data_IF_371033172736
#
_entry.id   IF_371033172736
#
_cell.length_a   1.000
_cell.length_b   1.000
_cell.length_c   1.000
_cell.angle_alpha   90.00
_cell.angle_beta   90.00
_cell.angle_gamma   90.00
#
_symmetry.space_group_name_H-M   'P 1'
#
loop_
_entity.id
_entity.type
_entity.pdbx_description
1 polymer ?
#
# COMPACT_ATOMS: atom_id res chain seq x y z
N UNK A 1 -10.73 -41.08 43.36
CA UNK A 1 -9.09 -40.33 42.78
C UNK A 1 -9.66 -40.46 41.33
N UNK A 2 -10.16 -41.61 40.45
CA UNK A 2 -10.26 -41.50 39.03
C UNK A 2 -10.85 -40.63 38.47
N UNK A 3 -12.42 -40.07 38.92
CA UNK A 3 -12.98 -38.77 38.21
C UNK A 3 -12.64 -37.81 38.69
N UNK A 4 -11.66 -37.28 39.75
CA UNK A 4 -10.89 -36.11 39.67
C UNK A 4 -10.00 -36.03 38.39
N UNK A 5 -9.30 -37.06 37.99
CA UNK A 5 -8.28 -37.31 37.61
C UNK A 5 -9.10 -36.91 35.90
N UNK A 6 -10.05 -37.81 35.60
CA UNK A 6 -10.78 -37.83 33.99
C UNK A 6 -11.09 -35.80 34.10
N UNK A 7 -11.99 -35.39 35.20
CA UNK A 7 -12.12 -33.48 35.12
C UNK A 7 -10.80 -32.91 34.56
N UNK A 8 -9.65 -33.23 35.40
CA UNK A 8 -8.54 -32.41 35.17
C UNK A 8 -8.03 -32.72 33.65
N UNK A 9 -8.11 -33.53 33.13
CA UNK A 9 -8.50 -33.88 31.53
C UNK A 9 -9.01 -33.53 30.77
N UNK A 10 -10.28 -33.36 31.27
CA UNK A 10 -11.15 -32.43 30.41
C UNK A 10 -11.15 -30.74 30.59
N UNK A 11 -10.44 -30.19 31.09
CA UNK A 11 -9.82 -28.99 31.00
C UNK A 11 -8.88 -28.71 30.31
N UNK A 12 -8.56 -29.57 30.54
CA UNK A 12 -6.79 -29.69 29.57
C UNK A 12 -7.00 -29.15 27.51
N UNK A 13 -8.11 -29.82 27.62
CA UNK A 13 -8.46 -29.86 26.31
C UNK A 13 -9.43 -28.27 25.55
N UNK A 14 -9.58 -27.82 26.50
CA UNK A 14 -10.79 -26.11 26.19
C UNK A 14 -9.44 -25.30 26.17
N UNK A 15 -8.60 -25.18 26.74
CA UNK A 15 -7.51 -24.25 26.68
C UNK A 15 -6.94 -24.22 25.01
N UNK A 16 -6.84 -25.01 24.38
CA UNK A 16 -6.26 -25.00 23.27
C UNK A 16 -6.75 -24.61 21.68
N UNK A 17 -8.20 -23.69 21.93
CA UNK A 17 -9.07 -23.02 21.39
C UNK A 17 -8.67 -21.50 20.84
N UNK A 18 -7.73 -21.53 21.20
CA UNK A 18 -7.18 -19.97 20.65
C UNK A 18 -6.50 -19.83 19.56
N UNK A 19 -7.08 -19.85 18.45
CA UNK A 19 -6.60 -20.06 17.07
C UNK A 19 -7.05 -18.36 16.85
N UNK A 20 -5.59 -17.60 17.05
CA UNK A 20 -5.59 -16.18 16.61
C UNK A 20 -5.01 -16.61 15.21
N UNK A 21 -6.27 -16.71 14.54
CA UNK A 21 -6.47 -16.58 12.61
C UNK A 21 -5.79 -15.62 12.63
N UNK A 22 -4.64 -15.29 12.49
CA UNK A 22 -3.54 -14.08 12.29
C UNK A 22 -4.27 -14.37 10.41
N UNK A 23 -4.47 -13.64 10.40
CA UNK A 23 -5.39 -13.02 9.08
C UNK A 23 -3.92 -13.18 7.49
N UNK A 24 -3.67 -13.83 7.01
CA UNK A 24 -2.34 -14.04 6.52
C UNK A 24 -2.74 -12.69 5.33
N UNK A 25 -2.56 -11.80 5.20
CA UNK A 25 -2.77 -10.40 4.62
C UNK A 25 -1.66 -10.67 3.55
N UNK A 26 -0.81 -11.10 3.35
CA UNK A 26 0.02 -11.42 2.50
C UNK A 26 -0.28 -11.26 1.17
N UNK A 27 -1.36 -11.25 0.60
CA UNK A 27 -1.46 -10.82 -0.57
C UNK A 27 -2.83 -9.34 -0.38
N UNK A 28 -2.73 -8.77 0.27
CA UNK A 28 -3.11 -7.29 0.73
C UNK A 28 -2.33 -6.39 0.63
N UNK A 29 -2.29 -5.38 -0.03
CA UNK A 29 -1.40 -3.82 0.31
C UNK A 29 -2.33 -3.15 1.48
N UNK A 30 -1.56 -2.48 2.40
CA UNK A 30 -1.56 -1.56 3.42
C UNK A 30 -2.13 -0.21 2.42
N UNK A 31 -3.11 0.44 3.35
CA UNK A 31 -3.52 2.32 3.25
C UNK A 31 -2.77 2.48 4.01
N UNK A 32 -1.99 4.09 3.56
CA UNK A 32 -1.71 4.80 4.57
C UNK A 32 -2.92 6.11 4.43
N UNK A 33 -3.23 6.30 5.52
CA UNK A 33 -4.39 7.55 5.64
C UNK A 33 -3.86 8.51 6.75
N UNK A 34 -2.91 8.45 7.46
CA UNK A 34 -2.26 9.60 8.54
C UNK A 34 -0.86 9.72 8.09
N UNK A 35 -0.61 10.61 8.63
CA UNK A 35 1.04 11.35 8.21
C UNK A 35 1.90 10.22 9.33
N UNK A 36 1.41 9.80 10.19
CA UNK A 36 2.40 8.88 10.89
C UNK A 36 2.55 7.56 10.47
N UNK A 37 2.49 7.27 9.23
CA UNK A 37 2.62 6.48 8.37
C UNK A 37 2.23 4.41 9.00
N UNK A 38 1.46 4.51 9.44
CA UNK A 38 0.85 3.37 10.07
C UNK A 38 0.08 2.73 9.30
N UNK A 39 0.51 1.30 8.71
CA UNK A 39 -0.41 1.04 7.61
C UNK A 39 -1.74 0.32 8.41
N UNK A 40 -2.65 0.26 7.62
CA UNK A 40 -4.08 -0.21 7.72
C UNK A 40 -4.89 -0.53 6.71
N UNK A 41 -4.79 -2.39 7.09
CA UNK A 41 -4.89 -3.46 6.25
C UNK A 41 -6.69 -3.41 6.71
N UNK A 42 -7.39 -3.02 5.28
CA UNK A 42 -9.04 -3.09 4.89
C UNK A 42 -8.64 -4.60 4.29
N UNK A 43 -9.99 -4.92 4.84
CA UNK A 43 -10.54 -6.28 3.48
C UNK A 43 -11.44 -5.21 2.75
N UNK A 44 -11.83 -6.14 1.45
CA UNK A 44 -12.19 -5.08 0.47
C UNK A 44 -13.67 -5.26 0.88
N UNK A 45 -14.14 -5.84 1.32
CA UNK A 45 -15.72 -6.14 1.60
C UNK A 45 -16.13 -4.84 2.48
N UNK A 46 -15.55 -3.75 3.16
CA UNK A 46 -15.76 -2.82 3.80
C UNK A 46 -15.51 -1.69 3.10
N UNK A 47 -16.89 -1.52 2.24
CA UNK A 47 -17.13 -0.08 1.11
C UNK A 47 -17.18 1.08 2.36
N UNK A 48 -17.32 0.90 3.56
CA UNK A 48 -17.89 2.12 4.25
C UNK A 48 -16.27 2.63 5.24
N UNK A 49 -15.48 1.70 5.06
CA UNK A 49 -13.89 2.27 5.47
C UNK A 49 -13.08 2.80 4.39
N UNK A 50 -13.48 2.14 3.35
CA UNK A 50 -12.83 2.67 1.90
C UNK A 50 -13.41 4.61 1.68
N UNK A 51 -14.22 4.83 2.47
CA UNK A 51 -14.74 5.96 1.77
C UNK A 51 -14.27 7.01 2.74
N UNK A 52 -13.55 6.48 3.93
CA UNK A 52 -12.88 7.49 4.95
C UNK A 52 -11.58 7.46 5.04
N UNK A 53 -10.70 6.44 3.61
CA UNK A 53 -9.57 6.99 3.29
C UNK A 53 -9.23 8.21 2.47
N UNK A 54 -8.37 8.90 2.63
CA UNK A 54 -8.02 9.97 1.75
C UNK A 54 -7.56 9.42 0.06
N UNK A 55 -8.77 9.89 -0.43
CA UNK A 55 -7.98 10.17 -1.77
C UNK A 55 -7.52 11.15 -2.81
N UNK A 56 -6.74 11.13 -3.56
CA UNK A 56 -5.62 12.05 -4.34
C UNK A 56 -7.05 12.63 -5.03
N UNK A 57 -7.43 13.54 -5.33
CA UNK A 57 -8.50 14.20 -6.35
C UNK A 57 -8.23 14.35 -8.09
N UNK A 58 -9.19 14.84 -8.07
CA UNK A 58 -8.92 15.29 -10.03
C UNK A 58 -8.03 16.20 -9.69
N UNK A 59 -6.63 15.67 -10.63
CA UNK A 59 -5.24 16.98 -11.44
C UNK A 59 -5.75 16.78 -12.81
N UNK A 60 -5.38 17.95 -13.24
CA UNK A 60 -4.86 18.15 -14.68
C UNK A 60 -3.59 19.21 -15.24
N UNK A 61 -2.07 18.43 -15.71
CA UNK A 61 -1.35 19.14 -15.92
C UNK A 61 -0.77 19.09 -17.12
N UNK A 62 0.40 19.60 -17.44
CA UNK A 62 0.83 20.00 -18.30
C UNK A 62 2.60 19.00 -18.48
N UNK A 63 2.38 18.13 -19.08
CA UNK A 63 3.62 16.98 -19.25
C UNK A 63 4.28 17.81 -19.99
N UNK A 64 5.90 17.51 -20.11
CA UNK A 64 7.12 18.05 -20.63
C UNK A 64 7.28 18.23 -22.07
N UNK A 65 5.68 17.85 -22.82
CA UNK A 65 5.88 17.73 -24.38
C UNK A 65 4.98 19.14 -24.45
N UNK A 66 4.36 19.41 -23.33
CA UNK A 66 3.44 20.32 -23.75
C UNK A 66 1.55 20.00 -24.17
N UNK A 67 1.89 18.66 -23.81
CA UNK A 67 0.41 18.18 -23.63
C UNK A 67 0.01 17.81 -22.18
N UNK A 68 -2.01 18.06 -22.26
CA UNK A 68 -2.69 17.90 -21.09
C UNK A 68 -2.75 16.41 -20.42
N UNK A 69 -1.65 16.48 -19.38
CA UNK A 69 -2.15 15.44 -18.56
C UNK A 69 -3.06 15.23 -17.20
N UNK A 70 -3.49 14.02 -16.90
CA UNK A 70 -4.41 14.10 -15.80
C UNK A 70 -4.88 12.90 -15.35
N UNK A 71 -5.55 12.89 -14.31
CA UNK A 71 -6.21 11.72 -13.74
C UNK A 71 -6.37 10.40 -14.25
N UNK A 72 -7.28 11.15 -15.63
CA UNK A 72 -7.63 9.77 -16.20
C UNK A 72 -6.26 9.21 -17.13
N UNK A 73 -5.21 9.62 -17.33
CA UNK A 73 -4.10 8.93 -17.97
C UNK A 73 -3.63 7.92 -16.62
N UNK A 74 -4.06 8.28 -15.50
CA UNK A 74 -2.94 7.35 -14.55
C UNK A 74 -4.34 6.32 -14.24
N UNK A 75 -5.36 6.45 -14.36
CA UNK A 75 -6.77 5.70 -13.93
C UNK A 75 -6.17 4.21 -13.80
N UNK A 76 -6.69 3.20 -13.20
CA UNK A 76 -6.04 1.90 -13.52
C UNK A 76 -4.76 1.66 -13.40
N UNK A 77 -3.77 2.39 -13.10
CA UNK A 77 -2.59 1.85 -13.30
C UNK A 77 -2.00 2.34 -11.77
N UNK A 78 -0.68 1.61 -11.56
CA UNK A 78 0.20 1.67 -10.12
C UNK A 78 0.89 3.20 -10.80
N UNK A 79 1.08 3.85 -9.91
CA UNK A 79 1.91 5.09 -10.28
C UNK A 79 2.82 5.67 -9.38
N UNK A 80 4.22 5.91 -8.80
CA UNK A 80 4.76 6.40 -7.88
C UNK A 80 5.01 8.34 -8.06
N UNK A 81 4.65 8.80 -7.61
CA UNK A 81 4.55 10.10 -7.52
C UNK A 81 6.01 10.96 -7.14
N UNK A 82 6.75 11.38 -7.68
CA UNK A 82 7.77 11.94 -6.71
C UNK A 82 7.82 13.57 -7.06
N UNK A 83 8.11 14.34 -6.22
CA UNK A 83 8.41 16.34 -6.10
C UNK A 83 9.95 16.12 -5.94
N UNK A 84 10.30 17.29 -6.87
CA UNK A 84 11.69 17.31 -7.07
C UNK A 84 12.03 18.70 -7.12
N UNK A 85 13.52 19.14 -6.43
CA UNK A 85 13.85 20.31 -7.10
C UNK A 85 14.78 20.30 -8.22
N UNK A 86 14.73 21.44 -8.87
CA UNK A 86 15.63 21.46 -9.92
C UNK A 86 16.90 21.98 -9.60
N UNK A 87 17.53 22.39 -8.46
CA UNK A 87 18.56 22.95 -8.09
C UNK A 87 18.74 22.29 -6.68
N UNK A 88 18.25 21.18 -6.40
CA UNK A 88 18.49 19.90 -5.38
C UNK A 88 20.12 19.80 -5.42
N UNK A 89 21.08 20.23 -4.54
CA UNK A 89 22.33 19.46 -4.31
C UNK A 89 23.02 18.09 -3.82
N UNK A 90 21.32 17.78 -3.39
CA UNK A 90 22.14 16.46 -2.65
C UNK A 90 20.72 15.00 -2.95
N UNK A 91 19.74 14.77 -1.99
CA UNK A 91 18.77 14.00 -2.04
C UNK A 91 18.55 13.66 -3.49
N UNK A 92 17.71 14.74 -4.05
CA UNK A 92 17.30 14.53 -5.55
C UNK A 92 17.87 13.86 -6.73
N UNK A 93 19.01 13.71 -6.63
CA UNK A 93 20.02 13.56 -7.93
C UNK A 93 19.79 11.85 -7.50
N UNK A 94 20.31 11.62 -5.88
CA UNK A 94 20.29 9.97 -5.50
C UNK A 94 18.84 9.59 -5.68
N UNK A 95 18.15 10.51 -5.33
CA UNK A 95 16.51 9.58 -5.52
C UNK A 95 15.97 9.41 -7.39
N UNK A 96 16.36 10.26 -8.47
CA UNK A 96 16.17 9.79 -9.32
C UNK A 96 16.89 8.90 -9.96
N UNK A 97 18.19 8.84 -9.43
CA UNK A 97 18.90 7.21 -9.95
C UNK A 97 18.09 6.16 -9.46
N UNK A 98 17.25 6.11 -8.36
CA UNK A 98 16.82 4.99 -7.61
C UNK A 98 15.73 4.87 -8.85
N UNK A 99 14.93 5.81 -9.18
CA UNK A 99 13.57 6.02 -9.71
C UNK A 99 14.01 5.52 -11.28
N UNK A 100 14.83 5.74 -11.41
CA UNK A 100 15.87 4.98 -13.11
C UNK A 100 15.64 3.71 -13.15
N UNK A 101 16.38 3.31 -12.03
CA UNK A 101 16.67 1.95 -11.75
C UNK A 101 15.21 1.02 -11.66
N UNK A 102 13.85 1.81 -11.14
CA UNK A 102 12.80 1.76 -10.81
C UNK A 102 11.76 1.39 -12.48
N UNK A 103 12.51 2.41 -13.41
CA UNK A 103 11.86 2.85 -14.60
C UNK A 103 12.21 1.75 -15.75
N UNK A 104 13.55 1.28 -15.41
CA UNK A 104 14.18 0.15 -16.07
C UNK A 104 13.88 -1.19 -15.93
N UNK A 105 13.41 -1.46 -15.00
CA UNK A 105 12.66 -2.72 -14.62
C UNK A 105 11.46 -2.85 -15.39
N UNK A 106 11.04 -1.80 -15.21
CA UNK A 106 9.03 -1.98 -15.58
C UNK A 106 8.67 -0.98 -17.03
N UNK A 107 10.20 -0.80 -17.83
CA UNK A 107 9.70 -0.30 -18.89
C UNK A 107 9.08 -0.65 -20.26
N UNK A 108 8.49 -2.25 -20.07
CA UNK A 108 8.00 -2.97 -20.66
C UNK A 108 6.15 -3.03 -19.73
N UNK A 109 6.53 -2.60 -18.96
CA UNK A 109 4.92 -2.62 -18.04
C UNK A 109 4.08 -1.40 -18.36
N UNK A 110 3.22 -1.37 -19.00
CA UNK A 110 2.32 0.11 -19.38
C UNK A 110 1.77 0.16 -18.09
N UNK A 111 1.33 -0.52 -17.25
CA UNK A 111 0.59 -0.29 -15.62
C UNK A 111 1.23 0.24 -15.03
N UNK A 112 2.63 0.46 -14.80
CA UNK A 112 3.44 1.30 -13.64
C UNK A 112 4.11 2.38 -14.32
N UNK A 113 3.79 3.99 -13.97
CA UNK A 113 4.22 4.66 -13.97
C UNK A 113 5.01 5.59 -13.36
N UNK A 114 5.61 6.05 -13.64
CA UNK A 114 6.83 7.71 -12.79
C UNK A 114 6.27 8.92 -12.92
N UNK A 115 5.48 9.40 -12.35
CA UNK A 115 5.23 10.85 -12.46
C UNK A 115 6.18 11.86 -11.53
N UNK A 116 7.19 12.47 -11.92
CA UNK A 116 7.74 13.47 -11.46
C UNK A 116 7.40 15.29 -11.78
N UNK A 117 7.36 15.56 -10.56
CA UNK A 117 6.59 17.06 -10.30
C UNK A 117 7.65 18.00 -10.08
#
# INVERSE_FOLDING_TARGET
MHKILLLLAAIAIVACSTNNRQQNNANLLPYYNTADFKPQWLQSNNSNTLQQIHSIGYFNFTDQSGNSFSSKNVAGKIYVADFFFTSCPGICKKLTTNLLAVQKTFADDTSVLILSH
#
